data_IF_554801727702
#
_entry.id   IF_554801727702
#
_cell.length_a   1.000
_cell.length_b   1.000
_cell.length_c   1.000
_cell.angle_alpha   90.00
_cell.angle_beta   90.00
_cell.angle_gamma   90.00
#
_symmetry.space_group_name_H-M   'P 1'
#
loop_
_entity.id
_entity.type
_entity.pdbx_description
1 polymer ?
#
# COMPACT_ATOMS: atom_id res chain seq x y z
N UNK A 1 -2.25 1.73 -23.62
CA UNK A 1 -2.69 1.77 -23.26
C UNK A 1 -2.27 1.98 -22.13
N UNK A 2 -2.36 1.96 -21.10
CA UNK A 2 -1.76 2.21 -20.33
C UNK A 2 -1.05 1.20 -19.55
N UNK A 3 -0.63 1.45 -18.85
CA UNK A 3 -0.50 1.60 -17.75
C UNK A 3 -0.44 0.74 -16.72
N UNK A 4 -1.28 0.17 -16.87
CA UNK A 4 -2.14 -0.63 -15.52
C UNK A 4 -0.91 -0.87 -14.59
N UNK A 5 -1.25 -0.90 -13.54
CA UNK A 5 -0.56 -1.80 -12.47
C UNK A 5 -0.20 -2.80 -12.43
N UNK A 6 0.68 -3.82 -11.75
CA UNK A 6 0.72 -5.17 -11.45
C UNK A 6 -0.16 -5.19 -10.80
N UNK A 7 -0.90 -6.53 -10.69
CA UNK A 7 -2.00 -7.30 -9.94
C UNK A 7 -1.98 -6.98 -8.72
N UNK A 8 -0.68 -7.29 -7.99
CA UNK A 8 0.05 -7.05 -6.73
C UNK A 8 -0.20 -5.62 -6.25
N UNK A 9 0.24 -4.11 -7.10
CA UNK A 9 0.46 -3.65 -6.73
C UNK A 9 -1.69 -2.80 -6.31
N UNK A 10 -2.45 -3.55 -7.59
CA UNK A 10 -3.50 -2.72 -7.42
C UNK A 10 -4.29 -3.31 -6.21
N UNK A 11 -3.93 -4.35 -6.11
CA UNK A 11 -4.57 -4.84 -4.78
C UNK A 11 -4.07 -4.37 -3.17
N UNK A 12 -2.34 -4.03 -3.41
CA UNK A 12 -2.22 -3.14 -2.49
C UNK A 12 -3.03 -1.91 -2.54
N UNK A 13 -3.20 -1.16 -3.30
CA UNK A 13 -3.99 -0.19 -3.25
C UNK A 13 -5.44 -0.16 -2.47
N UNK A 14 -5.88 -1.37 -2.88
CA UNK A 14 -7.82 -1.57 -2.42
C UNK A 14 -7.20 -1.98 -0.71
N UNK A 15 -6.17 -2.91 -0.57
CA UNK A 15 -5.93 -3.43 1.12
C UNK A 15 -5.78 -1.66 1.31
N UNK A 16 -5.48 -0.62 0.87
CA UNK A 16 -4.82 0.55 1.71
C UNK A 16 -6.35 1.56 1.45
N UNK A 17 -6.53 1.81 0.31
CA UNK A 17 -7.37 2.74 0.19
C UNK A 17 -8.72 3.19 0.94
N UNK A 18 -7.99 4.53 2.24
CA UNK A 18 -9.64 4.52 2.55
C UNK A 18 -10.02 3.88 3.71
N UNK A 19 -8.51 2.58 4.14
CA UNK A 19 -8.82 1.55 5.51
C UNK A 19 -8.46 2.89 6.63
N UNK A 20 -7.80 3.67 6.75
CA UNK A 20 -6.88 3.91 7.75
C UNK A 20 -5.49 3.27 7.66
N UNK A 21 -4.94 3.53 8.94
CA UNK A 21 -3.20 2.82 8.91
C UNK A 21 -3.48 1.95 8.94
N UNK A 22 -2.54 1.14 7.98
CA UNK A 22 -2.49 -0.63 7.98
C UNK A 22 -0.91 -0.94 8.16
N UNK A 23 -0.80 -1.64 8.90
CA UNK A 23 1.02 -2.10 9.40
C UNK A 23 1.39 -3.29 8.12
N UNK A 24 2.64 -3.15 8.21
CA UNK A 24 3.00 -4.29 6.86
C UNK A 24 2.82 -5.55 6.86
N UNK A 25 2.96 -5.85 8.58
CA UNK A 25 2.36 -7.54 9.31
C UNK A 25 0.65 -7.45 8.40
N UNK A 26 -0.27 -6.53 8.41
CA UNK A 26 -1.49 -6.83 8.45
C UNK A 26 -1.82 -6.88 6.58
N UNK A 27 -0.52 -5.81 6.59
CA UNK A 27 -1.08 -6.14 4.59
C UNK A 27 -0.50 -7.69 4.06
N UNK A 28 0.77 -8.17 5.05
CA UNK A 28 1.44 -9.12 4.08
C UNK A 28 0.17 -10.35 4.39
N UNK A 29 -0.03 -10.34 5.63
CA UNK A 29 -0.84 -11.57 5.46
C UNK A 29 -2.23 -11.25 5.20
N UNK A 30 -2.61 -9.69 4.47
CA UNK A 30 -3.56 -9.44 3.66
C UNK A 30 -3.63 -10.32 2.29
N UNK A 31 -2.43 -10.62 1.82
CA UNK A 31 -2.09 -10.54 0.78
C UNK A 31 -1.72 -11.61 0.28
N UNK A 32 -1.00 -12.18 1.43
CA UNK A 32 -0.39 -13.45 1.28
C UNK A 32 0.73 -13.44 0.41
N UNK A 33 2.08 -12.72 1.23
CA UNK A 33 3.31 -12.04 0.55
C UNK A 33 3.99 -11.62 1.93
N UNK A 34 5.50 -11.60 2.19
CA UNK A 34 5.70 -11.28 3.28
C UNK A 34 6.32 -9.79 3.45
N UNK A 35 6.62 -9.15 4.48
CA UNK A 35 6.62 -7.77 5.10
C UNK A 35 7.43 -7.53 4.14
N UNK A 36 8.27 -8.32 3.51
CA UNK A 36 9.56 -7.34 2.77
C UNK A 36 8.89 -6.86 1.51
N UNK A 37 8.18 -7.65 0.93
CA UNK A 37 7.61 -7.59 -0.41
C UNK A 37 6.49 -6.64 0.07
N UNK A 38 5.64 -6.75 0.57
CA UNK A 38 5.16 -5.34 1.21
C UNK A 38 5.91 -4.21 1.24
N UNK A 39 6.88 -3.86 2.00
CA UNK A 39 7.51 -2.59 1.89
C UNK A 39 8.02 -2.26 0.27
N UNK A 40 8.27 -3.14 -0.03
CA UNK A 40 9.27 -3.22 -1.64
C UNK A 40 7.71 -2.23 -2.54
N UNK A 41 6.92 -3.46 -2.39
CA UNK A 41 5.49 -2.70 -3.42
C UNK A 41 5.15 -1.26 -2.34
N UNK A 42 4.85 -0.81 -0.98
CA UNK A 42 4.87 0.31 -0.80
C UNK A 42 5.99 1.56 -1.37
N UNK A 43 7.27 0.88 -1.93
CA UNK A 43 7.84 2.05 -2.01
C UNK A 43 7.57 1.89 -3.41
N UNK A 44 7.22 1.24 -4.28
CA UNK A 44 7.23 1.04 -5.70
C UNK A 44 5.64 2.15 -5.87
N UNK A 45 4.59 1.74 -4.97
CA UNK A 45 3.63 3.13 -5.42
C UNK A 45 4.15 4.63 -5.02
N UNK A 46 5.06 4.77 -4.01
CA UNK A 46 5.17 6.22 -3.86
C UNK A 46 6.37 6.90 -5.24
N UNK A 47 6.91 5.71 -5.64
CA UNK A 47 7.37 6.35 -7.17
C UNK A 47 6.74 6.27 -8.04
N UNK A 48 5.29 5.84 -7.84
CA UNK A 48 4.07 6.08 -9.25
C UNK A 48 3.59 7.19 -8.33
N UNK A 49 3.62 7.87 -7.89
CA UNK A 49 3.53 8.82 -7.37
C UNK A 49 2.05 9.17 -6.34
N UNK A 50 1.92 7.76 -5.82
CA UNK A 50 0.57 7.62 -5.30
C UNK A 50 0.97 8.53 -3.96
N UNK A 51 -0.29 8.89 -3.39
CA UNK A 51 0.21 9.74 -1.93
C UNK A 51 0.24 9.10 -0.89
N UNK A 52 1.30 7.93 -0.57
CA UNK A 52 1.00 7.00 0.06
C UNK A 52 1.65 7.73 1.59
N UNK A 53 1.11 7.56 3.34
CA UNK A 53 1.60 8.11 3.78
C UNK A 53 2.13 7.44 4.91
N UNK A 54 3.48 7.42 5.58
CA UNK A 54 3.71 6.89 6.44
C UNK A 54 3.83 6.83 8.00
N UNK A 55 3.08 6.36 8.88
CA UNK A 55 3.28 6.43 10.06
C UNK A 55 3.77 5.83 11.44
N UNK A 56 4.92 6.69 11.51
CA UNK A 56 5.72 5.81 12.57
C UNK A 56 5.50 5.47 14.11
N UNK A 57 6.52 4.90 14.94
CA UNK A 57 5.62 4.47 16.42
C UNK A 57 4.93 3.41 16.61
N UNK A 58 4.29 3.55 17.81
CA UNK A 58 3.67 2.42 18.30
C UNK A 58 2.31 2.25 17.27
N UNK A 59 1.84 1.67 16.70
CA UNK A 59 0.86 2.10 16.26
C UNK A 59 1.11 1.54 14.42
N UNK A 60 2.09 2.35 14.14
CA UNK A 60 2.92 2.97 12.89
C UNK A 60 2.32 1.73 12.04
N UNK A 61 2.52 2.38 10.43
CA UNK A 61 2.27 1.62 9.12
C UNK A 61 2.08 2.48 8.27
N UNK A 62 0.83 2.52 7.33
CA UNK A 62 0.82 2.89 5.94
C UNK A 62 -0.63 3.43 5.64
N UNK A 63 -0.89 4.51 5.16
CA UNK A 63 -2.48 4.63 4.46
C UNK A 63 -2.25 5.25 3.35
N UNK A 64 -3.78 5.09 2.74
CA UNK A 64 -3.47 5.58 1.46
C UNK A 64 -5.17 6.31 1.47
N UNK A 65 -5.15 7.72 1.30
CA UNK A 65 -6.70 8.56 1.43
C UNK A 65 -7.66 7.77 0.30
N UNK A 66 -9.04 7.95 0.60
CA UNK A 66 -9.69 7.48 -0.08
C UNK A 66 -10.05 8.19 -1.51
N UNK A 67 -10.26 7.39 -2.73
CA UNK A 67 -10.22 8.11 -3.94
C UNK A 67 -8.82 8.57 -4.47
N UNK A 68 -7.48 8.24 -3.57
CA UNK A 68 -6.33 8.72 -4.34
C UNK A 68 -6.12 8.02 -5.49
N UNK A 69 -6.66 6.96 -5.70
CA UNK A 69 -6.29 6.11 -7.29
C UNK A 69 -7.04 6.20 -7.90
N UNK A 70 -7.70 6.93 -8.95
CA UNK A 70 -8.82 6.78 -9.59
C UNK A 70 -8.87 7.02 -10.63
#
# INVERSE_FOLDING_TARGET
MGSALPKRLFDLVEALQGRGVRTASELATQLGVSERTVRRDIARLMELDLPVETHQGRGGGVSLPAGAFL
#
